data_IF_119620093728
#
_entry.id   IF_119620093728
#
_cell.length_a   1.000
_cell.length_b   1.000
_cell.length_c   1.000
_cell.angle_alpha   90.00
_cell.angle_beta   90.00
_cell.angle_gamma   90.00
#
_symmetry.space_group_name_H-M   'P 1'
#
loop_
_entity.id
_entity.type
_entity.pdbx_description
1 polymer ?
#
# COMPACT_ATOMS: atom_id res chain seq x y z
N UNK A 1 22.38 -17.52 -18.72
CA UNK A 1 21.74 -17.99 -17.54
C UNK A 1 20.49 -18.48 -18.03
N UNK A 2 20.34 -20.20 -16.65
CA UNK A 2 19.18 -20.31 -17.00
C UNK A 2 17.68 -19.62 -16.37
N UNK A 3 16.76 -19.59 -16.93
CA UNK A 3 15.65 -18.96 -17.02
C UNK A 3 14.32 -19.95 -16.53
N UNK A 4 13.62 -19.47 -15.38
CA UNK A 4 12.07 -19.88 -15.01
C UNK A 4 11.09 -18.95 -16.22
N UNK A 5 10.36 -20.22 -16.34
CA UNK A 5 9.15 -19.50 -16.62
C UNK A 5 7.47 -19.70 -16.11
N UNK A 6 6.98 -19.12 -16.07
CA UNK A 6 5.33 -19.02 -15.47
C UNK A 6 4.09 -19.45 -16.30
N UNK A 7 3.50 -20.20 -16.56
CA UNK A 7 3.07 -20.30 -17.01
C UNK A 7 1.26 -20.57 -16.81
N UNK A 8 0.08 -19.75 -17.13
CA UNK A 8 -0.86 -19.76 -16.56
C UNK A 8 -1.63 -21.14 -17.19
N UNK A 9 -2.43 -21.72 -16.11
CA UNK A 9 -3.66 -22.98 -16.76
C UNK A 9 -5.14 -22.40 -16.43
N UNK A 10 -6.51 -22.19 -16.71
CA UNK A 10 -7.19 -22.35 -16.75
C UNK A 10 -8.29 -23.11 -16.51
N UNK A 11 -9.22 -23.29 -15.32
CA UNK A 11 -9.97 -24.51 -15.25
C UNK A 11 -10.95 -24.71 -16.09
N UNK A 12 -11.01 -25.70 -16.38
CA UNK A 12 -12.45 -26.23 -17.38
C UNK A 12 -13.78 -25.87 -16.93
N UNK A 13 -14.66 -25.95 -17.61
CA UNK A 13 -16.33 -26.00 -17.20
C UNK A 13 -16.56 -27.23 -16.48
N UNK A 14 -16.16 -28.28 -16.48
CA UNK A 14 -16.16 -29.75 -16.22
C UNK A 14 -14.72 -30.17 -15.31
N UNK A 15 -15.21 -30.77 -14.12
CA UNK A 15 -13.95 -31.12 -13.52
C UNK A 15 -13.20 -32.01 -13.64
N UNK A 16 -13.75 -32.73 -14.53
CA UNK A 16 -12.94 -33.93 -15.50
C UNK A 16 -12.66 -33.86 -16.83
N UNK A 17 -12.55 -32.58 -17.53
CA UNK A 17 -11.96 -32.33 -18.09
C UNK A 17 -10.65 -31.90 -17.94
N UNK A 18 -9.71 -31.60 -19.10
CA UNK A 18 -8.21 -31.15 -18.95
C UNK A 18 -8.53 -29.61 -18.84
N UNK A 19 -7.38 -29.09 -18.04
CA UNK A 19 -7.12 -27.78 -17.91
C UNK A 19 -6.72 -26.78 -19.38
N UNK A 20 -6.92 -25.80 -19.59
CA UNK A 20 -6.53 -24.87 -21.05
C UNK A 20 -5.76 -24.04 -20.41
N UNK A 21 -4.46 -24.24 -21.30
CA UNK A 21 -3.36 -23.22 -21.33
C UNK A 21 -3.62 -22.01 -21.61
N UNK A 22 -3.45 -20.78 -20.65
CA UNK A 22 -2.92 -19.55 -21.23
C UNK A 22 -2.18 -19.32 -23.05
N UNK A 23 -2.78 -17.94 -23.68
CA UNK A 23 -1.83 -18.42 -24.83
C UNK A 23 -0.70 -17.96 -25.21
N UNK A 24 0.20 -17.91 -23.88
CA UNK A 24 1.52 -18.09 -24.18
C UNK A 24 2.20 -19.83 -23.43
N UNK A 25 1.03 -20.44 -22.59
CA UNK A 25 1.36 -21.83 -22.15
C UNK A 25 1.11 -22.56 -23.27
N UNK A 26 0.02 -22.64 -24.14
CA UNK A 26 0.00 -22.87 -25.41
C UNK A 26 0.80 -22.85 -26.68
N UNK A 27 1.32 -21.72 -26.84
CA UNK A 27 2.75 -21.52 -28.04
C UNK A 27 3.98 -22.18 -27.25
N UNK A 28 3.93 -22.17 -25.44
CA UNK A 28 4.76 -22.75 -25.45
C UNK A 28 4.77 -24.20 -25.98
N UNK A 29 3.89 -24.93 -25.24
CA UNK A 29 3.40 -26.31 -25.45
C UNK A 29 3.91 -26.91 -27.06
N UNK A 30 3.33 -26.01 -27.62
CA UNK A 30 3.31 -26.08 -29.37
C UNK A 30 5.29 -26.12 -29.58
N UNK A 31 6.08 -25.53 -28.83
CA UNK A 31 7.26 -25.37 -29.14
C UNK A 31 8.06 -26.86 -28.13
N UNK A 32 7.38 -27.11 -27.39
CA UNK A 32 7.53 -28.67 -26.73
C UNK A 32 7.38 -29.59 -27.37
N UNK A 33 6.63 -29.93 -28.51
CA UNK A 33 5.89 -30.67 -29.33
C UNK A 33 4.42 -31.33 -28.68
N UNK A 34 3.98 -30.88 -27.43
CA UNK A 34 2.98 -31.06 -27.13
C UNK A 34 3.11 -31.42 -25.40
N UNK A 35 4.63 -31.94 -25.14
CA UNK A 35 5.03 -32.33 -24.24
C UNK A 35 4.65 -31.88 -22.35
N UNK A 36 4.27 -30.41 -22.42
CA UNK A 36 3.79 -30.08 -21.67
C UNK A 36 2.81 -30.25 -21.30
N UNK A 37 1.63 -30.40 -21.96
CA UNK A 37 0.00 -30.99 -21.60
C UNK A 37 0.05 -32.11 -21.58
N UNK A 38 1.32 -33.43 -22.14
CA UNK A 38 0.96 -34.66 -22.10
C UNK A 38 1.71 -35.36 -19.88
N UNK A 39 2.94 -34.18 -19.86
CA UNK A 39 3.44 -33.95 -18.34
C UNK A 39 2.22 -33.74 -17.75
N UNK A 40 1.69 -32.77 -17.97
CA UNK A 40 0.44 -32.21 -16.80
C UNK A 40 -0.30 -33.40 -17.17
N UNK A 41 -1.04 -33.90 -17.88
CA UNK A 41 -2.16 -34.76 -17.70
C UNK A 41 -1.67 -35.93 -16.92
N UNK A 42 -0.30 -36.40 -17.17
CA UNK A 42 0.22 -37.41 -16.04
C UNK A 42 0.58 -37.12 -14.73
N UNK A 43 0.49 -35.83 -14.28
CA UNK A 43 0.66 -35.18 -12.93
C UNK A 43 -0.58 -35.70 -12.17
N UNK A 44 -1.80 -36.07 -12.71
CA UNK A 44 -2.93 -35.90 -11.64
C UNK A 44 -3.86 -34.98 -12.16
N UNK A 45 -4.26 -34.27 -10.93
CA UNK A 45 -5.95 -33.66 -10.75
C UNK A 45 -5.68 -32.38 -11.62
N UNK A 46 -6.52 -31.66 -12.47
CA UNK A 46 -6.19 -30.09 -12.75
C UNK A 46 -6.03 -29.40 -11.80
N UNK A 47 -5.18 -28.16 -12.03
CA UNK A 47 -4.67 -27.01 -11.62
C UNK A 47 -5.81 -25.60 -10.69
N UNK A 48 -6.60 -26.16 -9.64
CA UNK A 48 -7.45 -25.13 -9.19
C UNK A 48 -6.48 -23.95 -9.07
N UNK A 49 -7.48 -22.41 -8.91
CA UNK A 49 -7.25 -21.04 -8.78
C UNK A 49 -6.03 -21.46 -7.46
N UNK A 50 -5.02 -20.51 -7.45
CA UNK A 50 -3.89 -20.25 -6.60
C UNK A 50 -2.86 -21.85 -6.71
N UNK A 51 -3.33 -22.78 -7.21
CA UNK A 51 -2.59 -23.51 -7.11
C UNK A 51 -1.30 -24.20 -8.30
N UNK A 52 -0.07 -24.27 -7.59
CA UNK A 52 1.20 -24.85 -9.04
C UNK A 52 1.34 -25.73 -9.09
N UNK A 53 2.16 -26.26 -10.37
CA UNK A 53 2.84 -27.66 -10.34
C UNK A 53 4.41 -26.97 -11.25
N UNK A 54 5.38 -27.48 -10.74
CA UNK A 54 6.43 -27.57 -11.22
C UNK A 54 6.72 -28.56 -12.39
N UNK A 55 7.21 -28.57 -13.79
CA UNK A 55 8.00 -29.64 -14.50
C UNK A 55 9.39 -28.91 -14.99
N UNK A 56 10.62 -30.31 -14.75
CA UNK A 56 11.77 -29.56 -15.27
C UNK A 56 12.22 -30.37 -16.83
N UNK A 57 13.12 -29.76 -17.21
CA UNK A 57 13.49 -30.35 -18.66
C UNK A 57 12.77 -30.45 -19.75
N UNK A 58 11.76 -28.84 -19.97
CA UNK A 58 10.66 -29.19 -20.90
C UNK A 58 11.47 -28.45 -22.18
N UNK A 59 12.43 -27.55 -21.92
CA UNK A 59 13.16 -26.70 -23.03
C UNK A 59 14.35 -27.00 -22.50
N UNK A 60 15.47 -26.07 -23.63
CA UNK A 60 17.07 -25.65 -22.91
C UNK A 60 17.30 -24.60 -22.05
N UNK A 61 16.17 -23.61 -22.35
CA UNK A 61 15.76 -22.09 -22.02
C UNK A 61 15.70 -22.13 -20.82
N UNK A 62 14.67 -22.56 -20.72
CA UNK A 62 13.11 -22.90 -19.52
C UNK A 62 13.45 -23.99 -18.75
N UNK A 63 14.88 -24.59 -17.71
CA UNK A 63 14.67 -25.72 -17.62
C UNK A 63 14.16 -26.06 -16.51
N UNK A 64 13.36 -24.85 -15.46
CA UNK A 64 12.34 -25.02 -14.81
C UNK A 64 11.15 -24.05 -15.39
N UNK A 65 9.76 -25.43 -15.35
CA UNK A 65 8.70 -24.11 -15.79
C UNK A 65 7.21 -24.83 -14.70
N UNK A 66 6.95 -23.42 -14.04
CA UNK A 66 5.84 -23.71 -13.19
C UNK A 66 4.60 -23.27 -14.07
N UNK A 67 3.85 -24.39 -14.05
CA UNK A 67 1.72 -23.69 -14.17
C UNK A 67 1.35 -23.02 -13.05
N UNK A 68 0.92 -22.14 -13.18
CA UNK A 68 0.07 -21.91 -12.41
C UNK A 68 -1.74 -22.31 -12.55
N UNK A 69 -2.34 -22.40 -11.67
CA UNK A 69 -3.83 -22.24 -11.94
C UNK A 69 -4.64 -20.50 -11.55
N UNK A 70 -5.12 -20.36 -12.41
CA UNK A 70 -6.29 -19.05 -13.15
C UNK A 70 -7.12 -19.02 -12.35
N UNK A 71 -8.21 -20.22 -11.86
CA UNK A 71 -9.54 -20.79 -11.67
C UNK A 71 -10.29 -20.52 -13.61
N UNK A 72 -11.33 -19.94 -13.07
CA UNK A 72 -12.09 -20.24 -14.48
C UNK A 72 -12.15 -18.74 -15.25
N UNK A 73 -11.97 -18.56 -16.72
CA UNK A 73 -12.43 -17.75 -17.36
C UNK A 73 -13.03 -16.87 -17.59
N UNK A 74 -13.22 -15.50 -17.56
CA UNK A 74 -13.92 -14.03 -17.57
C UNK A 74 -14.97 -14.20 -16.79
N UNK A 75 -14.20 -14.30 -15.33
CA UNK A 75 -14.81 -14.55 -14.21
C UNK A 75 -15.89 -12.85 -13.96
N UNK A 76 -14.69 -11.74 -14.59
CA UNK A 76 -15.15 -10.59 -14.34
C UNK A 76 -15.28 -9.91 -12.91
N UNK A 77 -16.79 -8.91 -12.66
CA UNK A 77 -16.69 -8.37 -11.44
C UNK A 77 -17.35 -9.39 -10.76
N UNK A 78 -16.59 -9.73 -9.32
CA UNK A 78 -17.70 -10.64 -8.05
C UNK A 78 -18.14 -9.54 -7.13
N UNK A 79 -19.64 -9.71 -7.70
CA UNK A 79 -20.61 -8.71 -7.17
C UNK A 79 -20.49 -8.79 -5.01
N UNK A 80 -20.34 -10.23 -5.28
CA UNK A 80 -20.40 -10.54 -3.51
C UNK A 80 -18.83 -9.62 -3.02
N UNK A 81 -18.02 -9.99 -3.42
CA UNK A 81 -16.44 -9.85 -3.05
C UNK A 81 -16.30 -8.15 -3.77
N UNK A 82 -16.89 -7.47 -4.46
CA UNK A 82 -16.60 -6.15 -4.95
C UNK A 82 -15.59 -5.70 -5.22
N UNK A 83 -15.04 -6.69 -5.88
CA UNK A 83 -13.71 -6.99 -7.32
C UNK A 83 -13.58 -7.42 -8.16
N UNK A 84 -12.73 -7.28 -8.94
CA UNK A 84 -12.34 -7.89 -10.46
C UNK A 84 -11.68 -9.30 -9.94
N UNK A 85 -12.63 -10.55 -10.13
CA UNK A 85 -12.26 -11.96 -9.66
C UNK A 85 -11.16 -12.30 -10.77
N UNK A 86 -10.98 -12.02 -12.00
CA UNK A 86 -9.81 -12.63 -12.77
C UNK A 86 -8.47 -11.86 -12.43
N UNK A 87 -8.41 -10.26 -12.18
CA UNK A 87 -7.65 -9.95 -12.03
C UNK A 87 -6.84 -10.48 -10.55
N UNK A 88 -7.53 -10.89 -9.46
CA UNK A 88 -7.18 -11.72 -8.40
C UNK A 88 -6.29 -12.95 -8.58
N UNK A 89 -7.14 -13.48 -9.03
CA UNK A 89 -7.21 -14.82 -9.70
C UNK A 89 -5.50 -15.03 -10.26
N UNK A 90 -4.97 -14.10 -11.26
CA UNK A 90 -3.70 -13.69 -11.77
C UNK A 90 -2.76 -13.67 -10.64
N UNK A 91 -2.70 -12.68 -10.13
CA UNK A 91 -1.99 -12.08 -8.96
C UNK A 91 -1.80 -13.38 -8.26
N UNK A 92 -2.72 -13.63 -7.49
CA UNK A 92 -2.57 -15.18 -6.68
C UNK A 92 -1.61 -16.42 -6.82
N UNK A 93 -2.13 -16.47 -8.33
CA UNK A 93 -1.48 -17.84 -9.39
C UNK A 93 -0.29 -17.17 -9.50
N UNK A 94 -0.17 -16.07 -10.22
CA UNK A 94 1.74 -15.64 -10.23
C UNK A 94 2.39 -15.52 -9.44
N UNK A 95 2.06 -14.77 -7.78
CA UNK A 95 2.87 -14.91 -6.58
C UNK A 95 3.05 -16.29 -6.17
N UNK A 96 2.16 -17.49 -6.35
CA UNK A 96 2.86 -18.51 -5.99
C UNK A 96 3.74 -19.17 -6.82
N UNK A 97 3.63 -18.83 -8.07
CA UNK A 97 4.43 -19.45 -8.91
C UNK A 97 5.83 -19.07 -8.60
N UNK A 98 5.70 -17.14 -8.19
CA UNK A 98 7.56 -16.81 -8.31
C UNK A 98 7.96 -17.27 -7.15
N UNK A 99 7.17 -17.32 -6.09
CA UNK A 99 7.82 -17.92 -4.97
C UNK A 99 8.52 -19.35 -4.73
N UNK A 100 7.72 -20.24 -6.15
CA UNK A 100 8.34 -21.61 -5.69
C UNK A 100 9.76 -21.84 -6.91
N UNK A 101 9.47 -20.65 -7.45
CA UNK A 101 10.52 -19.91 -8.38
C UNK A 101 12.00 -19.58 -8.09
N UNK A 102 11.39 -18.76 -6.58
CA UNK A 102 12.56 -18.08 -6.16
C UNK A 102 13.16 -19.26 -5.04
N UNK A 103 12.48 -20.45 -4.47
CA UNK A 103 13.06 -20.91 -3.79
C UNK A 103 13.88 -21.96 -4.35
N UNK A 104 14.07 -22.17 -5.52
CA UNK A 104 15.20 -22.79 -6.41
C UNK A 104 16.29 -22.22 -6.73
N UNK A 105 16.36 -20.81 -6.47
CA UNK A 105 17.13 -20.26 -6.33
C UNK A 105 17.75 -19.32 -7.61
N UNK A 106 16.35 -19.13 -8.71
CA UNK A 106 16.64 -18.80 -9.74
C UNK A 106 16.95 -17.09 -10.02
N UNK A 107 17.76 -16.60 -10.95
CA UNK A 107 18.20 -15.35 -10.86
C UNK A 107 17.08 -14.62 -11.60
N UNK A 108 16.39 -15.31 -12.64
CA UNK A 108 15.71 -14.83 -13.28
C UNK A 108 14.10 -15.13 -13.78
N UNK A 109 13.25 -15.01 -14.05
CA UNK A 109 11.71 -15.65 -14.30
C UNK A 109 11.12 -14.66 -15.76
N UNK A 110 10.57 -15.23 -16.32
CA UNK A 110 9.48 -15.05 -17.63
C UNK A 110 8.18 -15.31 -16.81
N UNK A 111 7.52 -14.27 -16.80
CA UNK A 111 6.04 -14.63 -16.69
C UNK A 111 4.93 -14.40 -17.48
N UNK A 112 4.56 -15.26 -17.69
CA UNK A 112 3.10 -14.99 -18.61
C UNK A 112 2.15 -13.91 -18.31
N UNK A 113 1.59 -12.95 -19.65
CA UNK A 113 0.89 -12.19 -18.69
C UNK A 113 -0.56 -12.65 -18.65
N UNK A 114 -0.93 -14.16 -18.78
CA UNK A 114 -2.10 -14.28 -18.37
C UNK A 114 -3.55 -13.67 -18.62
N UNK A 115 -3.42 -13.02 -19.83
CA UNK A 115 -4.34 -12.46 -20.22
C UNK A 115 -4.94 -10.98 -19.51
N UNK A 116 -3.79 -10.66 -18.60
CA UNK A 116 -3.75 -9.46 -17.91
C UNK A 116 -2.49 -9.21 -17.54
N UNK A 117 -1.74 -8.82 -18.10
CA UNK A 117 -0.04 -8.37 -17.89
C UNK A 117 -0.10 -7.44 -16.47
N UNK A 118 -0.67 -6.37 -16.53
CA UNK A 118 -0.86 -5.60 -15.44
C UNK A 118 -0.60 -6.57 -14.11
N UNK A 119 -2.07 -7.27 -13.70
CA UNK A 119 -2.72 -7.92 -12.56
C UNK A 119 -0.99 -9.16 -12.65
N UNK A 120 -0.43 -9.72 -13.54
CA UNK A 120 0.80 -10.37 -13.87
C UNK A 120 1.71 -10.03 -12.91
N UNK A 121 2.23 -8.83 -13.42
CA UNK A 121 3.00 -7.90 -13.32
C UNK A 121 3.21 -8.01 -11.38
N UNK A 122 1.64 -7.17 -10.97
CA UNK A 122 1.20 -6.80 -9.55
C UNK A 122 1.67 -8.21 -8.79
N UNK A 123 0.81 -9.30 -9.45
CA UNK A 123 1.57 -10.39 -8.30
C UNK A 123 2.87 -10.62 -8.45
N UNK A 124 3.64 -10.82 -9.46
CA UNK A 124 4.76 -11.09 -9.14
C UNK A 124 5.47 -10.25 -8.37
N UNK A 125 5.60 -8.86 -8.92
CA UNK A 125 6.64 -8.04 -8.07
C UNK A 125 6.19 -7.65 -6.22
N UNK A 126 4.69 -8.11 -5.86
CA UNK A 126 4.19 -8.16 -4.41
C UNK A 126 5.01 -9.17 -3.86
N UNK A 127 4.85 -10.04 -4.82
CA UNK A 127 5.16 -11.65 -3.78
C UNK A 127 6.60 -12.02 -4.09
N UNK A 128 7.38 -11.38 -4.23
CA UNK A 128 9.07 -11.07 -4.19
C UNK A 128 9.93 -10.42 -2.99
N UNK A 129 8.78 -9.18 -3.04
CA UNK A 129 9.25 -8.40 -1.89
C UNK A 129 9.23 -8.64 -0.43
N UNK A 130 10.44 -8.88 -0.30
CA UNK A 130 11.03 -9.04 1.46
C UNK A 130 11.74 -7.73 1.86
N UNK A 131 11.04 -7.44 3.12
CA UNK A 131 12.39 -6.73 4.24
C UNK A 131 13.85 -7.60 4.68
N UNK A 132 15.13 -6.97 3.94
CA UNK A 132 15.75 -8.03 3.83
C UNK A 132 17.47 -6.69 4.76
N UNK A 133 16.75 -5.52 4.85
CA UNK A 133 18.00 -4.79 5.16
C UNK A 133 19.46 -4.84 6.12
N UNK A 134 18.40 -5.95 7.70
CA UNK A 134 19.20 -5.93 8.61
C UNK A 134 19.35 -7.50 8.53
N UNK A 135 19.12 -8.23 7.47
CA UNK A 135 19.68 -9.52 7.62
C UNK A 135 20.92 -10.21 7.00
N UNK A 136 21.38 -11.49 7.34
CA UNK A 136 22.88 -11.64 6.81
C UNK A 136 22.42 -12.71 5.92
N UNK A 137 21.87 -13.62 6.03
CA UNK A 137 20.93 -14.67 4.97
C UNK A 137 19.72 -13.89 4.32
N UNK A 138 19.85 -13.48 3.02
CA UNK A 138 18.94 -12.88 1.79
C UNK A 138 18.67 -13.85 1.26
N UNK A 139 17.42 -13.59 0.60
CA UNK A 139 16.85 -14.68 -0.51
C UNK A 139 17.41 -14.17 -1.32
N UNK A 140 17.60 -15.10 -2.43
CA UNK A 140 18.24 -14.97 -4.12
C UNK A 140 17.25 -14.06 -4.57
N UNK A 141 18.18 -12.98 -4.97
CA UNK A 141 16.98 -11.80 -6.07
C UNK A 141 16.65 -12.26 -7.28
N UNK A 142 15.16 -12.27 -7.27
CA UNK A 142 14.71 -13.03 -8.40
C UNK A 142 13.74 -11.83 -9.73
N UNK A 143 14.79 -11.32 -10.48
CA UNK A 143 14.12 -10.42 -11.52
C UNK A 143 13.05 -11.11 -12.72
N UNK A 144 12.32 -10.63 -12.65
CA UNK A 144 10.98 -11.01 -13.10
C UNK A 144 10.95 -9.91 -14.24
N UNK A 145 10.13 -10.60 -15.25
CA UNK A 145 10.05 -10.27 -16.77
C UNK A 145 8.99 -10.66 -17.75
N UNK A 146 8.31 -10.07 -18.26
CA UNK A 146 7.54 -10.31 -19.25
C UNK A 146 7.78 -11.36 -20.15
N UNK A 147 6.94 -12.69 -20.31
CA UNK A 147 7.04 -13.56 -21.24
C UNK A 147 6.60 -12.91 -22.86
N UNK A 148 7.30 -12.65 -23.77
CA UNK A 148 7.04 -12.14 -24.99
C UNK A 148 6.73 -10.28 -24.44
N UNK A 149 6.66 -10.24 -26.28
CA UNK A 149 6.29 -8.82 -26.02
C UNK A 149 4.99 -8.28 -26.12
N UNK A 150 3.89 -8.72 -26.14
CA UNK A 150 2.59 -8.46 -26.12
C UNK A 150 2.29 -7.54 -24.60
N UNK A 151 1.76 -6.53 -24.16
CA UNK A 151 1.31 -5.74 -23.19
C UNK A 151 1.98 -5.15 -22.71
N UNK A 152 3.56 -5.07 -23.06
CA UNK A 152 4.65 -4.42 -22.63
C UNK A 152 3.97 -3.55 -21.32
N UNK A 153 3.39 -2.51 -21.86
CA UNK A 153 2.95 -0.79 -21.30
C UNK A 153 1.91 -1.50 -19.95
N UNK A 154 1.15 -2.68 -20.43
CA UNK A 154 0.58 -3.11 -19.08
C UNK A 154 1.23 -3.58 -18.03
N UNK A 155 1.72 -4.50 -18.71
CA UNK A 155 3.44 -4.78 -17.68
C UNK A 155 3.81 -3.95 -16.67
N UNK A 156 4.79 -3.21 -17.44
CA UNK A 156 5.89 -1.59 -17.16
C UNK A 156 4.58 -1.00 -16.08
N UNK A 157 3.38 -0.67 -16.48
CA UNK A 157 2.36 -0.40 -15.28
C UNK A 157 2.12 -1.31 -13.86
N UNK A 158 1.81 -2.39 -14.01
CA UNK A 158 1.66 -3.17 -12.94
C UNK A 158 2.84 -3.35 -11.91
N UNK A 159 3.85 -3.27 -12.55
CA UNK A 159 5.72 -3.05 -11.93
C UNK A 159 5.50 -2.36 -10.99
N UNK A 160 5.04 -1.02 -11.52
CA UNK A 160 5.20 0.49 -10.40
C UNK A 160 4.10 0.87 -9.49
N UNK A 161 2.67 0.27 -10.12
CA UNK A 161 1.95 0.11 -9.21
C UNK A 161 2.44 -0.64 -7.80
N UNK A 162 3.10 -2.15 -8.12
CA UNK A 162 3.83 -3.25 -7.13
C UNK A 162 4.67 -2.44 -6.48
N UNK A 163 5.56 -1.80 -7.05
CA UNK A 163 6.80 -0.81 -6.61
C UNK A 163 6.44 0.52 -5.61
N UNK A 164 5.62 0.85 -5.73
CA UNK A 164 4.64 1.74 -4.96
C UNK A 164 4.01 1.26 -3.64
N UNK A 165 3.04 0.43 -3.58
CA UNK A 165 3.23 -0.45 -2.74
C UNK A 165 4.14 -1.14 -1.52
N UNK A 166 5.21 -1.76 -2.33
CA UNK A 166 6.25 -2.42 -1.71
C UNK A 166 7.06 -1.05 -1.42
N UNK A 167 7.15 0.23 -1.49
CA UNK A 167 7.77 1.40 -0.80
C UNK A 167 6.89 0.86 0.42
N UNK A 168 5.43 1.44 0.33
CA UNK A 168 4.95 1.73 1.48
C UNK A 168 5.48 0.19 2.43
N UNK A 169 5.24 -0.72 1.89
CA UNK A 169 5.47 -1.79 2.59
C UNK A 169 6.88 -1.97 3.45
N UNK A 170 8.09 -1.44 2.79
CA UNK A 170 9.35 -1.07 2.99
C UNK A 170 9.66 -0.10 4.54
N UNK A 171 8.72 1.40 4.29
CA UNK A 171 8.84 2.14 5.60
C UNK A 171 7.67 1.65 6.28
N UNK A 172 6.85 0.59 6.05
CA UNK A 172 6.03 -0.18 7.14
C UNK A 172 6.94 -1.04 8.20
N UNK A 173 7.46 -1.85 7.60
CA UNK A 173 8.33 -2.48 8.03
C UNK A 173 9.68 -2.57 9.03
N UNK A 174 10.04 -1.39 8.22
CA UNK A 174 10.75 -1.19 8.72
C UNK A 174 10.97 -0.88 10.47
N UNK A 175 12.31 -1.00 10.78
CA UNK A 175 12.07 -1.09 12.33
C UNK A 175 12.24 0.56 12.65
N UNK A 176 11.19 1.16 13.88
CA UNK A 176 11.27 2.75 13.87
C UNK A 176 12.58 3.56 14.36
N UNK A 177 13.55 2.96 15.18
CA UNK A 177 15.05 3.18 15.05
C UNK A 177 15.59 3.68 13.89
N UNK A 178 15.32 2.77 12.60
CA UNK A 178 15.98 3.39 11.54
C UNK A 178 14.99 3.82 10.36
N UNK A 179 14.01 3.74 11.01
CA UNK A 179 12.54 4.32 10.31
C UNK A 179 12.17 5.69 10.84
N UNK A 180 13.19 6.44 11.24
CA UNK A 180 13.07 7.83 12.12
C UNK A 180 12.35 9.08 11.43
N UNK A 181 11.70 9.76 11.87
CA UNK A 181 10.55 10.89 11.00
C UNK A 181 11.64 11.22 9.72
N UNK A 182 12.52 11.77 10.53
CA UNK A 182 13.60 12.63 9.31
C UNK A 182 14.42 11.69 8.10
N UNK A 183 14.40 9.77 8.85
CA UNK A 183 14.67 9.18 8.24
C UNK A 183 13.48 8.71 6.75
N UNK A 184 11.97 8.49 7.58
CA UNK A 184 11.29 8.62 6.42
C UNK A 184 11.14 9.48 5.45
N UNK A 185 11.09 10.72 5.86
CA UNK A 185 11.17 12.07 4.94
C UNK A 185 12.34 12.00 4.04
N UNK A 186 13.43 11.46 4.42
CA UNK A 186 14.54 11.43 3.33
C UNK A 186 14.74 10.57 2.42
N UNK A 187 13.74 9.39 3.01
CA UNK A 187 13.71 8.19 1.90
C UNK A 187 12.75 8.62 0.88
N UNK A 188 11.73 9.17 1.50
CA UNK A 188 10.55 10.21 0.14
C UNK A 188 11.34 11.31 -0.59
N UNK A 189 12.21 11.83 -0.31
CA UNK A 189 13.13 12.49 -0.88
C UNK A 189 13.97 12.16 -2.02
N UNK A 190 14.01 11.00 -1.53
CA UNK A 190 15.32 10.53 -2.24
C UNK A 190 14.49 9.66 -3.79
N UNK A 191 13.54 9.79 -3.30
CA UNK A 191 12.51 8.61 -4.26
C UNK A 191 12.37 9.79 -5.39
N UNK A 192 11.51 11.06 -4.61
CA UNK A 192 11.36 12.23 -5.61
C UNK A 192 11.89 12.86 -6.48
N UNK A 193 13.39 12.64 -6.00
CA UNK A 193 14.80 13.51 -6.28
C UNK A 193 15.26 13.81 -8.12
N UNK A 194 14.52 12.53 -8.65
CA UNK A 194 14.73 12.05 -10.44
C UNK A 194 13.35 13.33 -10.96
N UNK A 195 12.77 13.48 -10.00
CA UNK A 195 11.42 14.48 -10.83
C UNK A 195 11.24 15.89 -9.95
N UNK A 196 12.55 16.45 -9.93
CA UNK A 196 13.02 17.57 -9.05
C UNK A 196 12.24 18.92 -10.24
N UNK A 197 12.36 18.37 -11.15
CA UNK A 197 11.66 19.83 -12.55
C UNK A 197 9.98 20.18 -11.86
N UNK A 198 9.38 19.37 -11.38
CA UNK A 198 7.94 19.42 -10.89
C UNK A 198 7.77 18.89 -9.75
N UNK A 199 8.40 18.72 -8.58
CA UNK A 199 8.46 18.25 -7.50
C UNK A 199 9.34 19.05 -6.30
N UNK A 200 8.43 19.43 -5.31
CA UNK A 200 9.37 20.50 -4.19
C UNK A 200 9.10 19.27 -2.96
N UNK A 201 10.00 19.21 -2.12
CA UNK A 201 9.73 18.24 -1.03
C UNK A 201 10.54 19.49 0.03
N UNK A 202 9.55 19.49 1.18
CA UNK A 202 9.89 20.45 2.72
C UNK A 202 9.70 19.56 3.73
N UNK A 203 10.74 19.41 4.23
CA UNK A 203 10.96 18.98 5.66
C UNK A 203 10.93 19.61 6.63
N UNK A 204 9.63 20.13 6.83
CA UNK A 204 9.69 21.28 8.01
C UNK A 204 10.31 20.44 9.57
N UNK A 205 11.34 21.84 10.13
CA UNK A 205 11.48 21.28 11.33
C UNK A 205 10.51 21.53 12.56
N UNK A 206 11.03 21.58 13.96
CA UNK A 206 10.28 21.52 15.10
C UNK A 206 10.00 23.21 15.25
N UNK A 207 11.19 24.09 14.76
CA UNK A 207 10.65 25.53 14.93
C UNK A 207 9.68 25.84 13.67
N UNK A 208 9.62 25.30 12.48
CA UNK A 208 8.56 25.98 11.89
C UNK A 208 7.46 25.50 12.38
N UNK A 209 7.03 24.08 13.35
CA UNK A 209 5.77 23.37 13.19
C UNK A 209 5.34 24.23 14.52
N UNK A 210 6.00 24.78 15.41
CA UNK A 210 5.91 25.81 16.25
C UNK A 210 5.23 27.15 15.79
N UNK A 211 6.00 27.65 15.03
CA UNK A 211 5.73 28.55 14.47
C UNK A 211 4.40 29.11 13.43
N UNK A 212 4.04 27.80 13.19
CA UNK A 212 2.69 27.59 12.26
C UNK A 212 1.78 27.09 13.72
N UNK A 213 1.92 27.35 14.67
CA UNK A 213 1.19 26.86 15.83
C UNK A 213 0.19 25.27 16.02
N UNK A 214 1.37 24.47 15.66
CA UNK A 214 0.34 23.23 15.13
C UNK A 214 0.77 23.04 17.26
N UNK A 215 0.15 23.24 17.48
CA UNK A 215 0.02 22.93 19.24
C UNK A 215 -0.42 21.75 19.64
N UNK A 216 -1.29 20.90 18.45
CA UNK A 216 -2.18 19.40 18.78
C UNK A 216 -0.88 18.67 18.74
N UNK A 217 -0.38 18.48 17.59
CA UNK A 217 1.40 18.15 16.88
C UNK A 217 2.30 18.13 17.70
N UNK A 218 2.43 19.39 18.16
CA UNK A 218 3.65 19.36 18.83
C UNK A 218 3.61 18.37 20.11
N UNK A 219 1.86 18.59 20.68
CA UNK A 219 2.00 17.78 21.92
C UNK A 219 2.16 16.58 21.83
N UNK A 220 2.49 15.60 21.17
CA UNK A 220 2.40 14.22 21.04
C UNK A 220 4.04 14.44 20.79
N UNK A 221 4.72 15.07 19.87
CA UNK A 221 5.95 14.78 19.32
C UNK A 221 6.75 14.89 20.66
N UNK A 222 6.59 15.79 21.91
CA UNK A 222 7.52 16.22 23.00
C UNK A 222 7.92 15.18 23.75
N UNK A 223 6.83 14.08 23.68
CA UNK A 223 7.17 13.13 24.86
C UNK A 223 8.44 12.16 24.31
N UNK A 224 9.16 12.46 23.08
CA UNK A 224 10.32 11.67 22.68
C UNK A 224 11.73 12.77 22.57
N UNK A 225 12.79 12.08 22.66
CA UNK A 225 13.91 12.83 22.23
C UNK A 225 13.89 12.79 20.60
N UNK A 226 13.57 11.74 19.90
CA UNK A 226 13.73 11.65 18.56
C UNK A 226 13.19 12.98 18.04
N UNK A 227 13.90 13.77 16.78
CA UNK A 227 12.68 15.26 16.60
C UNK A 227 11.99 15.16 15.36
N UNK A 228 10.75 15.87 15.78
CA UNK A 228 9.41 16.10 14.68
C UNK A 228 9.54 16.26 13.35
N UNK A 229 9.29 15.62 12.30
CA UNK A 229 9.13 16.49 10.98
C UNK A 229 7.99 16.87 10.33
N UNK A 230 7.01 17.87 9.92
CA UNK A 230 6.22 18.13 9.29
C UNK A 230 6.41 18.01 7.81
N UNK A 231 6.58 16.89 7.52
CA UNK A 231 6.64 16.40 5.53
C UNK A 231 5.64 17.20 5.03
N UNK A 232 6.29 18.02 3.55
CA UNK A 232 4.89 18.42 2.74
C UNK A 232 5.48 18.41 1.31
N UNK A 233 5.49 17.88 0.86
CA UNK A 233 5.54 17.39 -0.97
C UNK A 233 4.07 17.94 -1.55
N UNK A 234 5.22 18.84 -2.72
CA UNK A 234 4.16 19.06 -4.04
C UNK A 234 4.99 18.76 -5.43
N UNK A 235 4.17 17.94 -6.23
CA UNK A 235 3.42 17.44 -6.98
C UNK A 235 3.12 18.34 -8.48
N UNK A 236 3.55 19.52 -9.19
CA UNK A 236 3.21 19.64 -9.75
C UNK A 236 3.05 19.16 -11.37
N UNK A 237 2.49 18.36 -11.60
CA UNK A 237 1.76 17.46 -12.87
C UNK A 237 0.93 18.24 -13.85
N UNK A 238 0.10 19.18 -13.68
CA UNK A 238 -0.94 19.43 -14.47
C UNK A 238 -0.27 20.93 -15.18
N UNK A 239 -0.42 21.06 -16.34
CA UNK A 239 0.31 22.06 -17.32
C UNK A 239 -0.27 23.65 -16.92
N UNK A 240 -1.58 23.48 -15.87
CA UNK A 240 -1.83 24.35 -15.13
C UNK A 240 -1.09 24.89 -13.89
N UNK A 241 -0.07 25.00 -13.43
CA UNK A 241 0.31 25.16 -11.96
C UNK A 241 -0.76 25.69 -11.14
N UNK A 242 -1.97 26.86 -11.30
CA UNK A 242 -2.75 27.02 -10.53
C UNK A 242 -4.03 26.55 -10.14
N UNK A 243 -3.78 25.15 -11.59
CA UNK A 243 -5.23 23.80 -10.78
C UNK A 243 -5.17 23.87 -9.38
N UNK A 244 -6.32 23.65 -8.59
CA UNK A 244 -6.62 22.91 -7.43
C UNK A 244 -6.20 21.88 -6.96
N UNK A 245 -5.19 21.62 -6.31
CA UNK A 245 -4.70 20.46 -5.99
C UNK A 245 -5.45 19.35 -5.10
N UNK A 246 -5.22 18.21 -5.49
CA UNK A 246 -5.65 17.25 -4.49
C UNK A 246 -4.60 16.90 -3.46
N UNK A 247 -5.01 17.25 -2.14
CA UNK A 247 -4.56 16.88 -0.56
C UNK A 247 -4.41 15.87 -0.11
N UNK A 248 -3.67 15.00 0.17
CA UNK A 248 -3.55 13.81 0.50
C UNK A 248 -2.53 13.98 2.08
N UNK A 249 -3.12 13.04 3.22
CA UNK A 249 -2.71 13.53 4.74
C UNK A 249 -2.43 12.34 5.46
N UNK A 250 -1.12 12.14 5.56
CA UNK A 250 -0.81 10.86 6.14
C UNK A 250 -0.16 11.08 7.53
N UNK A 251 -1.31 9.84 8.61
CA UNK A 251 -0.64 9.76 10.23
C UNK A 251 0.56 9.31 10.03
N UNK A 252 2.08 10.21 10.38
CA UNK A 252 3.42 9.77 10.75
C UNK A 252 3.76 9.40 11.50
N UNK A 253 3.06 8.54 12.93
CA UNK A 253 4.01 8.30 14.08
C UNK A 253 4.74 6.94 13.50
N UNK A 254 6.39 7.56 13.89
CA UNK A 254 7.04 6.15 13.67
C UNK A 254 7.20 5.24 14.69
N UNK A 255 6.84 5.56 15.81
CA UNK A 255 6.41 4.36 16.82
C UNK A 255 5.49 5.23 17.45
N UNK A 256 4.68 4.04 18.27
CA UNK A 256 3.65 4.48 19.30
C UNK A 256 3.73 3.31 19.74
N UNK A 257 4.34 4.03 21.58
CA UNK A 257 3.69 2.86 22.51
C UNK A 257 2.67 3.56 23.53
N UNK A 258 1.71 4.35 22.82
CA UNK A 258 0.35 5.02 23.62
C UNK A 258 0.62 6.38 24.41
N UNK A 259 2.33 6.37 24.58
CA UNK A 259 2.63 7.41 26.20
C UNK A 259 2.40 6.85 27.40
N UNK A 260 1.95 7.97 28.09
CA UNK A 260 1.52 7.17 29.13
C UNK A 260 0.26 6.65 29.55
N UNK A 261 -0.44 6.89 28.78
CA UNK A 261 -1.55 6.25 28.44
C UNK A 261 -0.98 4.65 27.76
N UNK A 262 -0.09 4.31 28.62
CA UNK A 262 0.72 3.04 27.51
C UNK A 262 0.00 1.60 27.16
N UNK A 263 0.80 1.37 25.37
CA UNK A 263 0.01 0.28 25.43
C UNK A 263 0.22 -1.29 26.14
N UNK A 264 -0.41 -2.45 26.12
CA UNK A 264 0.27 -3.55 26.18
C UNK A 264 1.67 -4.04 26.05
N UNK A 265 2.41 -4.78 26.37
CA UNK A 265 3.49 -5.32 25.99
C UNK A 265 3.38 -5.93 24.73
N UNK A 266 2.33 -6.99 24.18
CA UNK A 266 1.98 -7.61 23.66
C UNK A 266 1.66 -7.32 21.93
N UNK A 267 2.67 -7.40 21.01
CA UNK A 267 2.59 -6.95 19.52
C UNK A 267 2.94 -6.06 19.53
N UNK A 268 3.54 -4.87 20.35
CA UNK A 268 3.85 -3.89 20.56
C UNK A 268 4.96 -2.90 19.59
N UNK A 269 5.69 -4.25 19.45
CA UNK A 269 6.53 -4.34 17.62
C UNK A 269 5.77 -3.60 16.58
N UNK A 270 4.36 -3.99 16.49
CA UNK A 270 3.99 -4.12 15.29
C UNK A 270 3.70 -2.13 15.54
N UNK A 271 3.55 -2.10 16.51
CA UNK A 271 3.77 -0.14 16.19
C UNK A 271 4.60 0.94 15.28
N UNK A 272 5.95 0.06 15.03
CA UNK A 272 6.54 0.65 14.09
C UNK A 272 5.88 1.08 12.50
N UNK A 273 4.55 0.35 12.87
CA UNK A 273 4.09 0.93 11.44
C UNK A 273 2.41 1.80 10.99
N UNK A 274 3.14 2.09 12.77
CA UNK A 274 1.66 3.52 12.87
C UNK A 274 1.74 4.70 11.97
N UNK A 275 3.05 4.55 11.21
CA UNK A 275 3.01 5.80 10.27
C UNK A 275 2.74 5.11 8.96
N UNK A 276 1.88 4.47 8.63
CA UNK A 276 1.73 3.51 7.45
C UNK A 276 0.39 4.53 7.18
N UNK A 277 -0.25 5.30 7.23
CA UNK A 277 -0.77 6.67 6.99
C UNK A 277 0.28 7.61 5.28
N UNK A 278 0.93 7.61 6.41
CA UNK A 278 2.00 8.38 5.45
C UNK A 278 2.72 7.65 4.79
N UNK A 279 2.79 6.35 4.96
CA UNK A 279 3.43 5.67 3.93
C UNK A 279 2.69 5.51 2.47
N UNK A 280 1.54 5.17 3.14
CA UNK A 280 0.71 5.13 1.64
C UNK A 280 0.09 6.37 0.72
N UNK A 281 0.67 7.36 1.52
CA UNK A 281 0.22 8.89 0.66
C UNK A 281 1.76 9.36 -0.22
N UNK A 282 2.65 8.98 0.72
CA UNK A 282 3.61 9.03 -0.42
C UNK A 282 4.15 7.96 -1.61
N UNK A 283 3.80 7.20 -0.59
CA UNK A 283 4.00 5.98 -1.94
C UNK A 283 3.24 6.41 -3.53
N UNK A 284 1.86 6.64 -2.92
CA UNK A 284 0.99 7.03 -3.59
C UNK A 284 1.40 8.60 -4.61
N UNK A 285 1.95 9.15 -4.15
CA UNK A 285 2.69 10.18 -4.80
C UNK A 285 3.58 9.99 -5.71
N UNK A 286 4.50 9.12 -5.21
CA UNK A 286 5.84 9.25 -5.90
C UNK A 286 5.30 8.02 -7.03
N UNK A 287 4.24 7.36 -7.24
CA UNK A 287 3.92 6.50 -8.55
C UNK A 287 3.40 7.14 -9.30
N UNK A 288 2.73 8.41 -8.57
CA UNK A 288 1.58 9.84 -9.89
C UNK A 288 2.78 10.24 -10.28
N UNK A 289 3.90 10.81 -9.91
CA UNK A 289 5.55 11.29 -10.30
C UNK A 289 5.80 10.40 -11.78
N UNK A 290 5.84 9.23 -11.00
CA UNK A 290 6.82 7.67 -12.40
C UNK A 290 5.43 7.86 -13.52
N UNK A 291 4.11 7.62 -13.11
CA UNK A 291 3.49 7.90 -14.18
C UNK A 291 3.02 9.74 -14.60
N UNK A 292 4.01 10.46 -14.27
CA UNK A 292 3.42 11.87 -14.76
C UNK A 292 2.31 12.18 -15.01
N UNK A 293 1.52 11.93 -13.73
CA UNK A 293 0.14 12.43 -13.75
C UNK A 293 -0.31 13.46 -13.96
N UNK A 294 -0.99 14.31 -15.15
CA UNK A 294 -1.43 15.32 -15.22
C UNK A 294 -2.31 16.04 -14.40
N UNK A 295 -1.70 16.04 -12.91
CA UNK A 295 -2.47 16.66 -11.77
C UNK A 295 -1.75 17.07 -11.06
N UNK A 296 -2.32 18.02 -10.34
CA UNK A 296 -1.76 18.96 -8.92
C UNK A 296 -1.34 17.81 -7.72
N UNK A 297 -0.93 17.80 -6.87
CA UNK A 297 -0.68 16.51 -5.90
C UNK A 297 -0.03 17.63 -4.70
N UNK A 298 -0.68 17.15 -3.35
CA UNK A 298 -0.05 17.96 -1.97
C UNK A 298 0.41 16.66 -1.18
N UNK A 299 1.34 16.21 -0.43
CA UNK A 299 1.33 15.30 0.17
C UNK A 299 1.46 15.95 1.60
N UNK A 300 1.30 15.58 2.79
CA UNK A 300 1.34 16.54 4.24
C UNK A 300 1.67 15.11 4.93
N UNK A 301 2.43 15.34 6.03
CA UNK A 301 2.41 14.68 6.92
C UNK A 301 2.88 14.60 8.05
N UNK A 302 2.51 15.41 9.32
CA UNK A 302 3.57 15.22 10.59
C UNK A 302 3.41 13.95 11.09
N UNK A 303 5.05 13.93 11.39
CA UNK A 303 5.76 12.72 11.78
C UNK A 303 6.61 12.90 12.93
N UNK A 304 6.17 12.26 13.83
CA UNK A 304 7.06 11.90 15.00
C UNK A 304 6.78 10.86 15.98
N UNK A 305 7.49 10.32 16.97
CA UNK A 305 6.85 9.46 17.71
C UNK A 305 6.15 9.82 19.01
N UNK A 306 5.48 8.78 19.60
CA UNK A 306 4.20 8.88 20.76
C UNK A 306 4.57 8.27 21.84
N UNK A 307 6.07 8.42 22.79
CA UNK A 307 6.52 7.91 23.98
C UNK A 307 6.31 8.65 25.25
N UNK A 308 6.19 7.80 26.26
CA UNK A 308 6.40 7.98 27.60
C UNK A 308 7.64 8.64 28.17
N UNK A 309 7.68 10.07 28.79
CA UNK A 309 8.56 10.72 29.60
C UNK A 309 8.00 11.69 30.57
N UNK A 310 9.36 12.96 31.20
CA UNK A 310 9.23 13.34 31.74
C UNK A 310 8.17 14.83 31.00
N UNK A 311 8.08 15.03 29.76
CA UNK A 311 7.78 15.80 28.99
C UNK A 311 6.36 15.45 28.04
N UNK A 312 6.24 14.52 28.26
CA UNK A 312 5.35 13.25 27.79
C UNK A 312 3.56 14.48 27.49
N UNK A 313 2.95 14.66 27.15
CA UNK A 313 1.00 14.41 27.09
C UNK A 313 1.06 13.41 28.27
N UNK A 314 0.13 14.35 28.98
CA UNK A 314 -0.58 13.86 30.16
C UNK A 314 -2.49 13.43 30.17
N UNK A 315 -3.01 12.67 30.37
CA UNK A 315 -3.92 12.62 30.54
C UNK A 315 -4.85 13.55 31.23
N UNK A 316 -5.62 14.89 30.60
CA UNK A 316 -6.34 15.41 30.86
C UNK A 316 -5.69 17.12 31.17
N UNK A 317 -4.42 16.93 30.07
CA UNK A 317 -4.09 18.01 29.34
C UNK A 317 -4.73 18.58 28.39
N UNK A 318 -4.87 20.04 28.69
CA UNK A 318 -5.62 20.50 27.38
C UNK A 318 -4.74 21.07 26.16
N UNK A 319 -4.82 21.23 24.65
CA UNK A 319 -3.96 21.62 23.82
C UNK A 319 -4.71 22.44 23.01
N UNK A 320 -4.54 23.14 22.60
CA UNK A 320 -4.77 24.46 21.41
C UNK A 320 -4.48 23.70 20.03
N UNK A 321 -5.09 23.37 19.24
CA UNK A 321 -5.01 23.27 17.92
C UNK A 321 -4.72 24.75 17.16
N UNK A 322 -3.76 24.00 15.62
CA UNK A 322 -3.77 25.26 14.67
C UNK A 322 -4.84 26.08 14.14
N UNK A 323 -5.93 25.54 14.47
CA UNK A 323 -7.62 26.35 14.53
C UNK A 323 -7.87 26.65 15.34
N UNK A 324 -7.10 27.01 16.50
CA UNK A 324 -7.63 27.98 17.80
C UNK A 324 -8.27 26.72 18.68
N UNK A 325 -9.07 26.07 18.31
CA UNK A 325 -10.09 24.89 18.99
C UNK A 325 -8.75 24.22 20.74
N UNK A 326 -9.39 24.39 20.91
CA UNK A 326 -8.85 23.56 22.28
C UNK A 326 -9.49 21.75 22.50
N UNK A 327 -8.57 20.99 22.62
CA UNK A 327 -8.82 19.47 22.97
C UNK A 327 -8.66 18.68 23.97
N UNK A 328 -9.03 18.15 25.03
CA UNK A 328 -8.94 17.63 26.04
C UNK A 328 -8.13 16.58 25.82
N UNK A 329 -6.75 15.84 25.94
CA UNK A 329 -6.35 14.80 25.90
C UNK A 329 -6.95 13.77 26.68
N UNK A 330 -8.13 12.80 26.76
CA UNK A 330 -7.90 12.22 27.86
C UNK A 330 -7.35 10.31 27.96
N UNK A 331 -6.83 10.14 26.67
CA UNK A 331 -5.83 9.25 26.18
C UNK A 331 -4.93 9.63 25.49
N UNK A 332 -3.85 9.33 25.75
CA UNK A 332 -2.91 9.82 25.10
C UNK A 332 -2.10 8.67 23.95
N UNK A 333 -3.01 7.55 23.68
CA UNK A 333 -2.77 6.41 22.95
C UNK A 333 -4.02 7.04 21.94
N UNK A 334 -4.46 8.37 21.96
CA UNK A 334 -5.34 8.78 21.03
C UNK A 334 -4.72 9.47 20.15
N UNK A 335 -3.37 10.03 19.63
CA UNK A 335 -2.30 10.82 19.39
C UNK A 335 -2.39 11.07 17.71
N UNK A 336 -2.92 9.98 17.21
CA UNK A 336 -3.43 10.18 15.40
C UNK A 336 -4.34 11.13 15.53
N UNK A 337 -5.33 11.23 16.07
CA UNK A 337 -6.24 12.35 15.23
C UNK A 337 -6.03 13.90 16.23
N UNK A 338 -5.18 13.90 17.38
CA UNK A 338 -4.20 15.19 17.59
C UNK A 338 -3.01 15.37 16.26
N UNK A 339 -2.53 14.75 16.12
CA UNK A 339 -1.38 15.05 14.75
C UNK A 339 -2.43 15.48 13.80
N UNK A 340 -3.16 14.72 13.27
CA UNK A 340 -4.20 15.02 12.37
C UNK A 340 -5.05 16.20 12.00
N UNK A 341 -5.57 16.43 13.27
CA UNK A 341 -6.16 18.12 13.67
C UNK A 341 -5.31 19.33 12.88
N UNK A 342 -4.08 19.10 13.29
CA UNK A 342 -3.28 20.43 12.68
C UNK A 342 -2.93 20.27 11.22
N UNK A 343 -2.57 18.92 10.90
CA UNK A 343 -2.28 18.89 9.61
C UNK A 343 -3.62 19.10 8.29
N UNK A 344 -4.95 18.48 8.61
CA UNK A 344 -6.17 18.98 7.88
C UNK A 344 -6.13 20.29 8.13
N UNK A 345 -6.65 20.76 9.04
CA UNK A 345 -6.07 22.14 9.11
C UNK A 345 -5.47 23.09 8.30
N UNK A 346 -4.11 22.83 8.06
CA UNK A 346 -2.97 23.14 7.41
C UNK A 346 -3.39 23.03 5.79
N UNK A 347 -4.11 21.82 5.59
CA UNK A 347 -4.05 21.38 4.50
C UNK A 347 -5.25 22.44 3.73
N UNK A 348 -5.93 23.32 4.53
CA UNK A 348 -6.97 23.89 3.94
C UNK A 348 -6.42 25.59 3.25
N UNK A 349 -5.41 25.64 3.74
CA UNK A 349 -4.35 26.87 2.41
C UNK A 349 -4.29 26.54 1.37
N UNK A 350 -4.17 25.08 1.15
CA UNK A 350 -3.81 25.44 -0.70
C UNK A 350 -5.18 25.29 -1.24
N UNK A 351 -6.57 25.59 -0.94
CA UNK A 351 -7.63 25.39 -1.67
C UNK A 351 -7.67 23.69 -2.44
N UNK A 352 -8.08 23.17 -1.88
CA UNK A 352 -7.29 22.02 -2.30
C UNK A 352 -9.02 21.30 -3.26
N UNK A 353 -8.86 20.96 -4.37
CA UNK A 353 -10.20 20.50 -4.95
C UNK A 353 -10.82 19.21 -3.85
N UNK A 354 -10.17 18.15 -3.12
CA UNK A 354 -10.62 17.40 -2.16
C UNK A 354 -8.80 16.66 -1.13
N UNK A 355 -9.68 16.55 -0.42
CA UNK A 355 -8.78 16.09 0.86
C UNK A 355 -8.94 14.74 0.98
N UNK A 356 -7.83 13.99 0.95
CA UNK A 356 -8.26 12.44 1.74
C UNK A 356 -7.00 12.69 2.44
N UNK A 357 -7.63 11.73 3.97
CA UNK A 357 -6.32 11.22 5.03
C UNK A 357 -6.21 9.66 4.84
N UNK A 358 -5.60 9.47 5.61
CA UNK A 358 -5.07 8.10 5.71
C UNK A 358 -4.06 7.53 6.96
N UNK A 359 -5.09 6.29 7.68
CA UNK A 359 -3.98 6.79 9.37
C UNK A 359 -4.32 5.51 9.67
N UNK A 360 -3.27 4.47 10.60
CA UNK A 360 -3.60 3.24 11.39
C UNK A 360 -4.10 4.41 12.79
N UNK A 361 -5.57 4.54 12.47
CA UNK A 361 -6.27 5.09 13.93
C UNK A 361 -6.48 4.17 14.38
N UNK A 362 -7.50 3.53 15.04
CA UNK A 362 -8.11 3.00 15.64
C UNK A 362 -8.08 1.41 15.64
N UNK A 363 -7.69 0.87 16.69
CA UNK A 363 -7.83 -0.76 17.21
C UNK A 363 -9.60 -0.99 17.31
N UNK A 364 -10.42 -0.10 16.87
CA UNK A 364 -11.75 -0.87 16.49
C UNK A 364 -12.03 -0.91 15.02
N UNK A 365 -11.34 -0.44 14.47
CA UNK A 365 -11.02 -0.74 13.05
C UNK A 365 -11.03 -1.68 12.21
N UNK A 366 -9.38 -2.03 13.30
CA UNK A 366 -9.37 -3.76 12.83
C UNK A 366 -10.39 -4.82 13.63
N UNK A 367 -11.28 -4.42 14.80
CA UNK A 367 -12.41 -5.18 15.50
C UNK A 367 -13.14 -5.40 14.33
N UNK A 368 -13.87 -3.96 13.47
CA UNK A 368 -14.80 -3.98 12.79
C UNK A 368 -14.92 -4.52 11.23
N UNK A 369 -13.83 -4.27 10.81
CA UNK A 369 -13.60 -4.89 9.47
C UNK A 369 -12.32 -6.02 9.30
N UNK A 370 -11.63 -6.07 10.24
CA UNK A 370 -10.25 -6.51 10.15
C UNK A 370 -8.98 -6.39 8.76
N UNK A 371 -8.55 -7.29 8.32
CA UNK A 371 -7.68 -6.56 7.02
C UNK A 371 -8.83 -6.91 5.56
N UNK A 372 -10.02 -7.30 5.63
CA UNK A 372 -10.64 -7.41 4.70
C UNK A 372 -11.54 -5.74 3.56
N UNK A 373 -10.80 -5.02 3.94
CA UNK A 373 -11.21 -3.75 3.66
C UNK A 373 -11.06 -2.39 4.52
N UNK A 374 -10.40 -1.47 3.61
CA UNK A 374 -10.53 -0.36 4.68
C UNK A 374 -11.66 0.42 4.65
N UNK A 375 -11.22 0.87 5.53
CA UNK A 375 -12.96 1.48 6.40
C UNK A 375 -12.70 3.22 5.90
N UNK A 376 -13.68 3.67 5.00
CA UNK A 376 -14.24 4.99 4.75
C UNK A 376 -14.83 6.45 5.39
N UNK A 377 -14.84 7.17 5.76
CA UNK A 377 -14.68 8.29 6.24
C UNK A 377 -15.55 9.22 5.54
N UNK A 378 -16.25 9.92 4.86
CA UNK A 378 -16.42 11.03 3.93
C UNK A 378 -17.55 11.84 3.72
N UNK A 379 -17.20 12.84 3.52
CA UNK A 379 -18.67 13.64 3.34
C UNK A 379 -19.06 13.94 1.97
N UNK A 380 -18.45 13.09 0.99
CA UNK A 380 -18.77 12.86 -0.65
C UNK A 380 -19.34 11.84 -0.41
N UNK A 381 -20.37 11.84 -1.53
CA UNK A 381 -21.07 10.52 -2.09
C UNK A 381 -20.11 10.58 -3.38
N UNK A 382 -19.43 11.29 -4.18
CA UNK A 382 -18.54 11.31 -5.32
C UNK A 382 -17.55 10.83 -4.92
N UNK A 383 -16.49 11.32 -3.84
CA UNK A 383 -15.87 10.74 -3.79
C UNK A 383 -15.34 9.50 -2.88
N UNK A 384 -16.60 8.97 -2.36
CA UNK A 384 -16.40 7.46 -2.18
C UNK A 384 -16.59 6.64 -3.39
N UNK A 385 -17.42 7.35 -4.55
CA UNK A 385 -17.97 6.10 -5.66
C UNK A 385 -16.75 6.10 -6.43
N UNK A 386 -15.35 7.30 -6.42
CA UNK A 386 -14.06 7.22 -7.00
C UNK A 386 -13.34 6.12 -5.92
N UNK A 387 -13.10 5.94 -5.05
CA UNK A 387 -12.28 5.12 -4.41
C UNK A 387 -13.29 3.83 -4.35
N UNK A 388 -14.28 3.71 -4.21
CA UNK A 388 -14.98 2.08 -4.42
C UNK A 388 -15.03 1.57 -5.84
N UNK A 389 -14.80 2.59 -6.55
CA UNK A 389 -14.24 1.91 -8.26
C UNK A 389 -13.22 1.48 -8.24
N UNK A 390 -12.06 2.48 -7.87
CA UNK A 390 -10.80 2.03 -7.87
C UNK A 390 -9.84 1.15 -7.10
N UNK A 391 -11.41 0.81 -5.82
CA UNK A 391 -11.00 -0.69 -4.97
C UNK A 391 -11.18 -1.78 -5.98
N UNK A 392 -12.49 -1.90 -6.60
CA UNK A 392 -12.86 -2.52 -7.34
C UNK A 392 -11.85 -3.65 -8.75
N UNK A 393 -10.41 -2.20 -9.14
CA UNK A 393 -10.01 -2.69 -10.44
C UNK A 393 -8.39 -3.31 -9.24
N UNK A 394 -8.42 -2.64 -8.32
CA UNK A 394 -7.28 -2.84 -7.43
C UNK A 394 -7.06 -4.07 -6.97
N UNK A 395 -8.24 -4.47 -6.33
CA UNK A 395 -8.63 -5.70 -5.26
C UNK A 395 -8.49 -4.98 -3.77
N UNK A 396 -7.74 -3.65 -3.42
CA UNK A 396 -7.83 -3.00 -2.59
C UNK A 396 -8.78 -3.19 -1.88
N UNK A 397 -9.92 -3.78 -1.44
CA UNK A 397 -11.55 -3.25 -1.33
C UNK A 397 -11.67 -2.37 -0.23
N UNK A 398 -12.48 -1.31 -0.02
CA UNK A 398 -12.70 -0.36 0.93
C UNK A 398 -14.07 -0.51 1.05
N UNK A 399 -14.55 -0.55 2.04
CA UNK A 399 -16.24 -0.10 2.56
C UNK A 399 -16.64 1.11 3.00
N UNK A 400 -17.03 1.34 2.45
CA UNK A 400 -18.42 3.15 3.52
C UNK A 400 -19.01 2.51 4.78
N UNK A 401 -18.06 3.53 5.60
CA UNK A 401 -18.73 2.31 7.13
C UNK A 401 -19.87 3.67 7.54
N UNK A 402 -19.51 4.76 7.37
CA UNK A 402 -20.69 6.02 7.30
C UNK A 402 -20.41 7.24 6.60
N UNK A 403 -20.99 7.95 6.25
CA UNK A 403 -21.46 9.80 6.02
C UNK A 403 -20.32 10.21 6.82
N UNK A 404 -20.39 11.10 6.99
CA UNK A 404 -19.16 11.87 8.21
C UNK A 404 -21.15 12.77 8.93
N UNK A 405 -21.62 13.11 8.45
CA UNK A 405 -22.92 13.53 8.46
C UNK A 405 -23.44 12.61 9.81
N UNK A 406 -23.61 11.26 9.51
CA UNK A 406 -24.45 10.01 10.51
C UNK A 406 -23.66 10.39 11.57
N UNK A 407 -22.12 10.23 11.46
CA UNK A 407 -21.20 10.37 12.33
C UNK A 407 -21.35 11.31 13.66
N UNK A 408 -21.53 12.52 12.66
CA UNK A 408 -21.75 13.67 13.48
C UNK A 408 -22.75 13.84 14.38
N UNK A 409 -23.58 13.49 13.80
CA UNK A 409 -25.15 13.19 14.84
C UNK A 409 -25.33 12.28 15.80
N UNK A 410 -24.57 11.32 15.48
CA UNK A 410 -24.24 9.78 16.79
C UNK A 410 -23.19 10.73 17.88
N UNK A 411 -21.79 11.51 17.54
CA UNK A 411 -20.75 11.58 18.22
C UNK A 411 -21.41 13.30 18.96
N UNK A 412 -22.42 13.78 18.31
CA UNK A 412 -22.86 15.05 18.79
C UNK A 412 -23.58 14.47 20.40
N UNK A 413 -24.04 13.20 20.31
CA UNK A 413 -24.62 12.30 21.96
C UNK A 413 -23.75 11.82 22.53
N UNK A 414 -22.41 11.68 22.51
CA UNK A 414 -21.58 11.59 23.33
C UNK A 414 -21.08 12.54 24.47
N UNK A 415 -21.16 12.17 25.72
CA UNK A 415 -20.94 13.31 26.70
C UNK A 415 -19.81 14.34 26.32
N UNK A 416 -20.07 15.64 26.70
CA UNK A 416 -19.26 17.00 26.24
C UNK A 416 -18.22 16.73 27.12
N UNK A 417 -16.70 17.57 26.62
CA UNK A 417 -15.66 17.91 27.65
C UNK A 417 -16.22 18.33 28.69
N UNK A 418 -15.39 17.62 29.74
CA UNK A 418 -15.44 18.52 31.27
C UNK A 418 -15.61 19.82 30.99
N UNK A 419 -14.78 20.18 30.17
CA UNK A 419 -14.15 21.69 29.76
C UNK A 419 -14.15 22.44 28.47
N UNK A 420 -15.49 21.96 28.51
CA UNK A 420 -16.07 22.91 27.00
C UNK A 420 -17.58 23.28 27.50
#
# INVERSE_FOLDING_TARGET
>A
MTQGLILGAFASDRDDEPSQLSYAGEAFDKQVNGKLKELLALSGPPLKKGKTRIFHGLHQAFPNVVVVGLGKKAMGMNIDENWNEDKENIRAAVAAGCRQLQDLELPCVEVDPCGDAQAAAEGAALSIFEYEELKQKKKPTLQIQLHGSDGIDAWQKGIRYAEGQNLARYLMEGPANHITPTKFATIIEDKLKSFSSNVTVHKRDKSWIQEQAMGSFWSVAKGSDEPPVFLEVHYQGSSNPKEAPLVFVGKGITFDSGGISIKPSANMDAMRADMGGAAIIFSAIVTAAEFKLPINLIGLAPLCENLPSGTANKPGDVVTAMNGKTIQIDNTDAEGRLVLADALHYAHRFNPRAILDAATLTGAMDVALGSAATGVFTNSQKLWHHLYEASILTGGSSLENASLRTLHKANDRLPPSRYQ
#
